data_IF_230741277128
#
_entry.id   IF_230741277128
#
_cell.length_a   1.000
_cell.length_b   1.000
_cell.length_c   1.000
_cell.angle_alpha   90.00
_cell.angle_beta   90.00
_cell.angle_gamma   90.00
#
_symmetry.space_group_name_H-M   'P 1'
#
loop_
_entity.id
_entity.type
_entity.pdbx_description
1 polymer ?
#
# COMPACT_ATOMS: atom_id res chain seq x y z
N UNK A 1 19.02 4.60 4.46
CA UNK A 1 17.67 3.85 3.77
C UNK A 1 16.69 3.23 4.60
N UNK A 2 15.35 3.48 4.68
CA UNK A 2 14.45 3.45 5.50
C UNK A 2 13.99 1.79 5.09
N UNK A 3 13.76 1.02 5.69
CA UNK A 3 13.03 -0.37 5.28
C UNK A 3 11.72 -0.25 5.15
N UNK A 4 11.24 -0.63 3.85
CA UNK A 4 9.76 -0.30 3.32
C UNK A 4 9.21 -2.02 4.08
N UNK A 5 8.03 -1.83 4.42
CA UNK A 5 7.14 -3.03 4.93
C UNK A 5 6.35 -3.21 4.20
N UNK A 6 6.10 -4.50 3.57
CA UNK A 6 5.23 -5.07 3.67
C UNK A 6 4.39 -6.35 4.16
N UNK A 7 3.10 -5.76 4.38
CA UNK A 7 2.12 -6.50 5.29
C UNK A 7 0.95 -7.25 4.54
N UNK A 8 0.62 -8.31 4.49
CA UNK A 8 -0.12 -8.96 3.65
C UNK A 8 -1.30 -10.09 4.47
N UNK A 9 -2.47 -9.78 4.58
CA UNK A 9 -3.62 -10.63 5.54
C UNK A 9 -4.46 -11.24 4.43
N UNK A 10 -4.06 -13.01 4.35
CA UNK A 10 -4.71 -13.41 3.31
C UNK A 10 -6.57 -13.62 3.96
N UNK A 11 -6.50 -13.55 5.41
CA UNK A 11 -7.77 -14.08 5.47
C UNK A 11 -8.44 -12.56 5.37
N UNK A 12 -8.18 -11.46 5.82
CA UNK A 12 -8.93 -10.26 5.53
C UNK A 12 -9.02 -9.81 3.99
N UNK A 13 -7.77 -10.50 3.40
CA UNK A 13 -7.93 -9.87 1.88
C UNK A 13 -7.05 -8.36 2.06
N UNK A 14 -5.86 -8.01 2.59
CA UNK A 14 -5.80 -6.42 2.78
C UNK A 14 -4.13 -6.98 2.53
N UNK A 15 -3.49 -5.77 1.65
CA UNK A 15 -2.31 -5.40 1.44
C UNK A 15 -2.03 -4.36 1.85
N UNK A 16 -1.10 -4.10 2.97
CA UNK A 16 -0.84 -3.13 3.23
C UNK A 16 1.14 -2.52 3.15
N UNK A 17 1.16 -1.30 2.68
CA UNK A 17 2.70 -1.21 2.42
C UNK A 17 3.14 0.15 3.28
N UNK A 18 4.09 -0.02 4.49
CA UNK A 18 4.75 1.19 4.69
C UNK A 18 6.29 1.17 4.28
N UNK A 19 6.22 2.77 3.84
CA UNK A 19 7.68 3.59 3.58
C UNK A 19 8.08 3.84 4.17
N UNK A 20 7.04 4.38 5.25
CA UNK A 20 7.57 5.90 6.39
C UNK A 20 6.88 5.40 8.00
N UNK A 21 8.06 4.92 8.64
CA UNK A 21 6.79 4.28 10.23
C UNK A 21 7.07 5.78 10.57
N UNK A 22 6.39 7.07 10.15
CA UNK A 22 5.40 8.75 10.81
C UNK A 22 4.53 8.75 11.07
N UNK A 23 3.66 9.26 11.95
CA UNK A 23 2.49 10.50 11.65
C UNK A 23 2.01 10.51 10.60
N UNK A 24 0.42 10.09 10.33
CA UNK A 24 -0.04 10.54 9.30
C UNK A 24 -1.65 9.98 9.10
N UNK A 25 -2.20 10.35 8.21
CA UNK A 25 -3.57 9.92 7.95
C UNK A 25 -3.91 9.12 6.90
N UNK A 26 -5.05 8.48 6.81
CA UNK A 26 -5.49 7.89 5.90
C UNK A 26 -6.38 8.67 4.87
N UNK A 27 -5.86 8.82 3.52
CA UNK A 27 -6.60 9.62 2.20
C UNK A 27 -7.62 8.08 1.34
N UNK A 28 -8.58 8.45 1.11
CA UNK A 28 -9.22 7.49 0.30
C UNK A 28 -9.06 7.71 -1.04
N UNK A 29 -8.50 6.43 -1.99
CA UNK A 29 -7.77 7.09 -3.51
C UNK A 29 -8.99 6.17 -4.36
N UNK A 30 -9.78 6.10 -4.07
CA UNK A 30 -11.04 5.00 -4.03
C UNK A 30 -10.88 3.47 -4.75
N UNK A 31 -11.49 2.82 -5.36
CA UNK A 31 -11.42 1.31 -5.58
C UNK A 31 -10.37 0.73 -4.47
N UNK A 32 -11.18 0.89 -3.30
CA UNK A 32 -11.11 0.14 -2.27
C UNK A 32 -9.19 0.27 -2.08
N UNK A 33 -8.38 1.45 -2.25
CA UNK A 33 -7.17 1.79 -2.65
C UNK A 33 -7.39 3.08 -1.12
N UNK A 34 -6.87 3.38 0.03
CA UNK A 34 -6.25 4.09 0.86
C UNK A 34 -4.80 4.57 0.75
N UNK A 35 -4.66 5.48 1.14
CA UNK A 35 -3.23 6.11 0.62
C UNK A 35 -2.56 6.66 2.04
N UNK A 36 -2.20 6.35 2.82
CA UNK A 36 -1.36 7.23 3.87
C UNK A 36 -1.11 8.44 3.95
N UNK A 37 -1.06 9.60 3.85
CA UNK A 37 -0.21 10.81 3.56
C UNK A 37 0.73 11.11 5.77
N UNK A 38 1.56 11.88 5.67
CA UNK A 38 2.09 13.04 6.20
C UNK A 38 1.33 14.16 6.42
N UNK A 39 1.70 15.40 7.48
CA UNK A 39 0.94 16.43 7.27
C UNK A 39 1.51 17.29 5.96
N UNK A 40 2.60 16.89 5.59
CA UNK A 40 3.15 18.06 4.46
C UNK A 40 2.81 16.69 2.61
N UNK A 41 1.29 16.17 3.18
CA UNK A 41 1.03 15.70 1.93
C UNK A 41 1.72 14.34 1.24
N UNK A 42 2.86 13.86 1.24
CA UNK A 42 3.74 13.24 1.51
C UNK A 42 3.25 11.88 1.22
N UNK A 43 3.21 10.35 0.15
CA UNK A 43 2.85 8.99 0.93
C UNK A 43 3.96 8.23 1.81
N UNK A 44 3.16 8.09 2.70
CA UNK A 44 3.90 7.06 3.85
C UNK A 44 3.47 5.90 4.00
N UNK A 45 2.38 5.57 3.25
CA UNK A 45 1.88 3.89 2.84
C UNK A 45 0.77 3.83 2.05
N UNK A 46 0.34 2.95 1.37
CA UNK A 46 -0.85 2.22 0.62
C UNK A 46 -1.23 1.39 1.41
N UNK A 47 -2.81 1.39 1.56
CA UNK A 47 -3.77 0.03 2.15
C UNK A 47 -5.05 -0.26 0.75
N UNK A 48 -4.53 -1.27 0.58
CA UNK A 48 -5.31 -2.33 -0.57
C UNK A 48 -6.31 -3.05 -0.22
N UNK A 49 -7.38 -2.97 -0.41
CA UNK A 49 -8.85 -4.45 0.58
C UNK A 49 -9.03 -4.99 -0.89
N UNK A 50 -9.37 -6.64 -1.19
CA UNK A 50 -10.38 -6.97 -1.40
C UNK A 50 -8.47 -7.12 -2.75
N UNK A 51 -7.05 -7.68 -2.91
CA UNK A 51 -6.20 -7.56 -3.11
C UNK A 51 -5.77 -8.76 -4.05
N UNK A 52 -6.52 -9.75 -3.74
CA UNK A 52 -6.40 -11.15 -4.30
C UNK A 52 -7.46 -11.34 -5.53
N UNK A 53 -8.76 -10.34 -5.50
CA UNK A 53 -9.63 -10.49 -6.63
C UNK A 53 -9.48 -9.54 -7.48
N UNK A 54 -8.01 -8.67 -7.78
CA UNK A 54 -7.98 -7.53 -8.92
C UNK A 54 -6.72 -8.52 -9.66
N UNK A 55 -7.06 -8.01 -10.73
CA UNK A 55 -5.65 -8.34 -11.68
C UNK A 55 -4.96 -8.09 -11.43
N UNK A 56 -4.00 -8.61 -11.93
CA UNK A 56 -2.41 -9.04 -11.42
C UNK A 56 -1.41 -7.27 -11.62
N UNK A 57 -1.92 -6.70 -12.45
CA UNK A 57 -2.02 -5.44 -12.44
C UNK A 57 -2.83 -4.43 -11.71
N UNK A 58 -1.99 -3.61 -10.71
CA UNK A 58 -2.99 -2.43 -10.22
C UNK A 58 -2.32 -1.19 -10.29
N UNK A 59 -2.80 -0.49 -11.39
CA UNK A 59 -1.90 0.61 -11.31
C UNK A 59 -2.46 2.14 -10.07
N UNK A 60 -1.34 1.83 -9.35
CA UNK A 60 -1.30 2.63 -8.37
C UNK A 60 -0.86 4.33 -8.70
N UNK A 61 -1.46 5.53 -8.56
CA UNK A 61 -0.88 7.01 -8.43
C UNK A 61 0.43 7.26 -8.17
N UNK A 62 0.86 5.87 -7.74
CA UNK A 62 2.88 6.23 -7.40
C UNK A 62 3.29 4.64 -8.08
N UNK A 63 4.42 4.86 -8.77
CA UNK A 63 5.15 3.57 -9.75
C UNK A 63 5.17 2.56 -8.63
N UNK A 64 4.68 1.58 -7.90
CA UNK A 64 5.30 0.38 -6.92
C UNK A 64 5.61 -0.64 -8.09
N UNK A 65 6.26 -1.53 -8.08
CA UNK A 65 6.91 -2.75 -8.70
C UNK A 65 6.82 -3.36 -7.94
N UNK A 66 6.05 -4.27 -7.72
CA UNK A 66 5.62 -5.79 -6.65
C UNK A 66 6.19 -6.77 -7.84
N UNK A 67 7.73 -7.24 -7.48
CA UNK A 67 8.22 -8.60 -8.02
C UNK A 67 8.06 -9.73 -6.77
N UNK A 68 7.40 -10.91 -6.93
CA UNK A 68 7.62 -12.19 -6.63
C UNK A 68 9.02 -12.71 -6.51
N UNK A 69 9.14 -12.22 -4.91
CA UNK A 69 10.89 -13.16 -4.59
C UNK A 69 10.56 -14.14 -4.10
N UNK A 70 11.04 -15.23 -4.85
CA UNK A 70 11.11 -16.80 -4.28
C UNK A 70 12.60 -16.66 -3.24
N UNK A 71 11.48 -17.45 -1.95
CA UNK A 71 12.63 -17.15 -1.04
C UNK A 71 13.47 -18.71 -0.97
#
# INVERSE_FOLDING_TARGET
>A
MGKMKLWYDKESDILEITFENKKGYAKDAGNDVWIRVDEKENPIGITVIGFKKRPQEIELPIAVSVSEVEV
#
